data_IF_942530667405
#
_entry.id   IF_942530667405
#
_cell.length_a   1.000
_cell.length_b   1.000
_cell.length_c   1.000
_cell.angle_alpha   90.00
_cell.angle_beta   90.00
_cell.angle_gamma   90.00
#
_symmetry.space_group_name_H-M   'P 1'
#
loop_
_entity.id
_entity.type
_entity.pdbx_description
1 polymer ?
#
# COMPACT_ATOMS: atom_id res chain seq x y z
N UNK A 1 9.33 23.17 5.90
CA UNK A 1 8.08 22.40 6.46
C UNK A 1 8.14 20.77 5.33
N UNK A 2 8.63 20.21 6.43
CA UNK A 2 8.57 18.18 5.67
C UNK A 2 8.16 17.44 6.42
N UNK A 3 6.26 18.22 5.98
CA UNK A 3 5.42 16.58 6.42
C UNK A 3 5.08 15.64 5.36
N UNK A 4 6.40 15.60 4.64
CA UNK A 4 6.04 14.51 3.15
C UNK A 4 6.18 12.85 4.02
N UNK A 5 4.32 12.53 4.03
CA UNK A 5 4.60 11.10 4.28
C UNK A 5 5.72 10.42 3.64
N UNK A 6 6.42 9.85 4.45
CA UNK A 6 7.60 8.54 3.96
C UNK A 6 7.40 7.52 3.61
N UNK A 7 6.13 7.41 2.99
CA UNK A 7 5.38 6.00 2.49
C UNK A 7 6.21 5.80 1.13
N UNK A 8 6.74 6.60 -0.26
CA UNK A 8 7.01 6.19 -1.17
C UNK A 8 6.29 5.54 -1.75
N UNK A 9 4.77 6.06 -1.53
CA UNK A 9 3.71 5.52 -2.67
C UNK A 9 3.35 6.82 -3.27
N UNK A 10 2.58 6.43 -3.96
CA UNK A 10 1.44 7.33 -5.20
C UNK A 10 0.80 6.59 -5.91
N UNK A 11 -0.23 7.74 -6.52
CA UNK A 11 -1.40 6.09 -7.04
C UNK A 11 -1.75 7.42 -7.41
N UNK A 12 -1.99 7.01 -9.20
CA UNK A 12 -3.07 7.62 -10.08
C UNK A 12 -4.64 6.59 -9.79
N UNK A 13 -5.93 7.44 -10.26
CA UNK A 13 -7.47 6.95 -10.62
C UNK A 13 -7.00 5.28 -10.32
N UNK A 14 -6.56 4.80 -10.69
CA UNK A 14 -5.83 2.91 -11.21
C UNK A 14 -5.34 2.33 -10.86
N UNK A 15 -4.20 3.17 -10.47
CA UNK A 15 -3.05 2.08 -10.13
C UNK A 15 -2.09 3.07 -9.03
N UNK A 16 -1.45 1.90 -8.15
CA UNK A 16 -0.50 2.33 -6.72
C UNK A 16 1.37 2.14 -7.79
N UNK A 17 1.80 3.02 -7.54
CA UNK A 17 2.96 3.07 -7.92
C UNK A 17 3.75 3.19 -6.04
N UNK A 18 4.89 2.91 -6.51
CA UNK A 18 6.25 2.94 -5.86
C UNK A 18 7.70 3.04 -5.94
N UNK A 19 7.89 4.77 -5.90
CA UNK A 19 8.78 5.44 -6.25
C UNK A 19 8.81 5.06 -7.69
N UNK A 20 9.55 4.18 -8.86
CA UNK A 20 9.38 3.81 -10.26
C UNK A 20 8.05 2.98 -10.50
N UNK A 21 8.11 1.96 -9.83
CA UNK A 21 7.73 0.55 -9.68
C UNK A 21 5.91 0.66 -9.60
N UNK A 22 5.46 -0.26 -10.36
CA UNK A 22 3.83 -0.40 -10.55
C UNK A 22 3.42 -1.30 -9.41
N UNK A 23 2.41 -1.24 -8.79
CA UNK A 23 2.15 -2.36 -8.11
C UNK A 23 0.87 -3.01 -8.53
N UNK A 24 1.39 -4.23 -9.29
CA UNK A 24 -0.39 -5.00 -10.23
C UNK A 24 -1.17 -5.34 -9.10
N UNK A 25 -2.27 -5.05 -9.29
CA UNK A 25 -3.41 -5.64 -8.63
C UNK A 25 -3.52 -4.62 -7.52
N UNK A 26 -3.12 -3.43 -7.36
CA UNK A 26 -3.40 -2.76 -6.12
C UNK A 26 -4.23 -1.87 -6.30
N UNK A 27 -5.43 -1.33 -6.33
CA UNK A 27 -6.54 -0.75 -6.58
C UNK A 27 -6.23 0.64 -4.97
N UNK A 28 -5.92 1.88 -5.87
CA UNK A 28 -5.57 3.09 -5.00
C UNK A 28 -7.08 3.45 -4.38
N UNK A 29 -8.29 3.27 -4.68
CA UNK A 29 -9.64 2.82 -3.78
C UNK A 29 -9.42 2.39 -2.30
N UNK A 30 -9.12 1.03 -2.54
CA UNK A 30 -9.02 0.02 -1.72
C UNK A 30 -7.82 -0.30 -0.80
N UNK A 31 -6.02 0.20 -1.22
CA UNK A 31 -5.39 0.25 -0.35
C UNK A 31 -4.85 1.46 0.14
N UNK A 32 -5.07 0.94 1.04
CA UNK A 32 -4.31 1.73 2.46
C UNK A 32 -2.82 1.58 2.79
N UNK A 33 -1.99 2.67 2.75
CA UNK A 33 -0.79 2.90 2.82
C UNK A 33 -0.48 3.08 4.51
N UNK A 34 0.03 2.07 4.75
CA UNK A 34 0.46 2.01 6.17
C UNK A 34 1.25 2.58 6.77
N UNK A 35 2.67 2.39 7.44
CA UNK A 35 4.03 3.02 7.42
C UNK A 35 4.96 2.25 6.77
N UNK A 36 6.38 2.87 6.77
CA UNK A 36 7.53 1.32 6.54
C UNK A 36 7.43 1.12 5.09
N UNK A 37 6.87 1.96 4.20
CA UNK A 37 6.65 0.97 2.71
C UNK A 37 6.24 0.14 3.18
N UNK A 38 4.86 -0.64 4.25
CA UNK A 38 3.61 -1.46 3.84
C UNK A 38 2.43 -0.77 3.56
N UNK A 39 1.93 -1.08 2.70
CA UNK A 39 0.63 -1.35 1.92
C UNK A 39 -0.07 -2.38 1.86
N UNK A 40 -1.21 -2.28 2.20
CA UNK A 40 -2.31 -3.44 1.84
C UNK A 40 -3.76 -3.13 1.33
N UNK A 41 -3.90 -3.89 1.10
CA UNK A 41 -5.33 -4.00 0.14
C UNK A 41 -6.28 -4.83 0.49
N UNK A 42 -7.56 -4.62 -0.01
CA UNK A 42 -8.45 -5.67 0.36
C UNK A 42 -8.37 -6.98 -0.20
N UNK A 43 -7.42 -7.95 -0.61
CA UNK A 43 -6.90 -8.62 -1.27
C UNK A 43 -5.66 -9.44 -0.85
N UNK A 44 -4.64 -8.22 -0.75
CA UNK A 44 -3.18 -8.29 -0.92
C UNK A 44 -2.43 -7.38 0.17
N UNK A 45 -0.99 -7.56 0.49
CA UNK A 45 -0.64 -7.01 1.09
C UNK A 45 0.74 -6.94 1.02
N UNK A 46 1.07 -5.87 0.53
CA UNK A 46 2.69 -5.00 -0.05
C UNK A 46 3.45 -4.88 0.91
N UNK A 47 4.85 -4.83 0.30
CA UNK A 47 5.68 -4.51 0.99
C UNK A 47 6.72 -3.76 0.17
N UNK A 48 6.73 -2.28 -0.38
CA UNK A 48 7.41 -1.69 -1.28
C UNK A 48 6.71 -1.91 -2.71
N UNK A 49 6.81 -2.46 -3.57
CA UNK A 49 6.31 -3.05 -4.63
C UNK A 49 6.20 -4.51 -4.63
N UNK A 50 6.56 -4.97 -4.03
CA UNK A 50 6.26 -6.53 -3.56
C UNK A 50 5.21 -6.86 -3.05
N UNK A 51 4.24 -8.07 -3.37
CA UNK A 51 3.18 -8.52 -2.65
C UNK A 51 3.71 -9.54 -1.92
N UNK A 52 3.51 -9.44 -0.80
CA UNK A 52 3.59 -10.60 0.41
C UNK A 52 2.90 -11.45 0.53
N UNK A 53 3.26 -12.87 -0.64
CA UNK A 53 2.06 -14.09 -0.69
C UNK A 53 2.19 -14.60 1.00
N UNK A 54 0.72 -14.89 1.20
CA UNK A 54 0.19 -15.22 2.38
C UNK A 54 0.69 -14.29 3.53
N UNK A 55 0.57 -13.49 3.35
CA UNK A 55 -0.15 -12.76 4.60
C UNK A 55 -1.42 -12.22 4.50
N UNK A 56 -2.15 -12.04 5.25
CA UNK A 56 -3.46 -12.01 5.51
C UNK A 56 -3.55 -10.40 5.64
N UNK A 57 -4.51 -9.38 4.28
CA UNK A 57 -4.47 -8.01 4.31
C UNK A 57 -5.93 -7.56 5.75
N UNK A 58 -6.46 -8.47 6.30
CA UNK A 58 -7.43 -8.72 7.42
C UNK A 58 -6.88 -8.04 9.20
N UNK A 59 -5.42 -8.77 8.72
CA UNK A 59 -4.52 -8.96 9.86
C UNK A 59 -3.76 -7.02 10.18
N UNK A 60 -3.51 -6.40 9.13
CA UNK A 60 -2.95 -5.40 8.69
C UNK A 60 -3.91 -4.31 8.96
N UNK A 61 -5.09 -4.83 8.80
CA UNK A 61 -6.35 -3.49 9.02
C UNK A 61 -6.81 -2.58 10.52
N UNK A 62 -6.49 -4.06 11.26
CA UNK A 62 -6.04 -3.89 12.90
C UNK A 62 -5.41 -2.82 13.10
N UNK A 63 -4.56 -1.90 12.47
CA UNK A 63 -3.70 -0.84 13.14
C UNK A 63 -4.14 0.70 12.61
N UNK A 64 -5.67 0.30 12.42
CA UNK A 64 -6.10 1.86 11.55
C UNK A 64 -6.35 1.95 10.74
N UNK A 65 -7.77 1.70 10.10
CA UNK A 65 -8.71 2.22 8.56
C UNK A 65 -9.74 2.07 9.19
N UNK A 66 -10.52 2.81 10.27
CA UNK A 66 -11.95 3.01 10.10
C UNK A 66 -12.40 4.34 9.23
#
# INVERSE_FOLDING_TARGET
>A
MEGGDNSGYSSDDKTVFFGTNILDGANPESTSVIENRYACNSDFVYFGDKIIKGADPSSFVTLDCG
#
